data_IF_097314678606
#
_entry.id   IF_097314678606
#
_cell.length_a   1.000
_cell.length_b   1.000
_cell.length_c   1.000
_cell.angle_alpha   90.00
_cell.angle_beta   90.00
_cell.angle_gamma   90.00
#
_symmetry.space_group_name_H-M   'P 1'
#
loop_
_entity.id
_entity.type
_entity.pdbx_description
1 polymer ?
#
# COMPACT_ATOMS: atom_id res chain seq x y z
N UNK A 1 7.87 -15.71 -10.12
CA UNK A 1 7.87 -14.47 -10.18
C UNK A 1 7.59 -13.82 -9.18
N UNK A 2 8.01 -13.04 -8.39
CA UNK A 2 7.56 -11.70 -7.36
C UNK A 2 6.53 -10.85 -7.77
N UNK A 3 6.43 -10.57 -6.25
CA UNK A 3 5.24 -9.70 -6.87
C UNK A 3 5.64 -8.46 -7.57
N UNK A 4 7.03 -7.92 -6.85
CA UNK A 4 7.45 -7.17 -7.01
C UNK A 4 7.80 -6.91 -8.77
N UNK A 5 8.06 -8.06 -8.91
CA UNK A 5 8.70 -8.27 -10.71
C UNK A 5 7.39 -7.65 -11.22
N UNK A 6 6.30 -8.76 -11.36
CA UNK A 6 4.64 -8.50 -11.64
C UNK A 6 4.22 -7.18 -11.68
N UNK A 7 4.35 -6.31 -10.48
CA UNK A 7 4.08 -5.03 -11.14
C UNK A 7 5.02 -4.44 -11.49
N UNK A 8 6.01 -4.38 -11.53
CA UNK A 8 7.04 -3.34 -12.40
C UNK A 8 6.46 -3.97 -14.06
N UNK A 9 6.10 -5.28 -14.20
CA UNK A 9 6.11 -5.39 -15.58
C UNK A 9 4.95 -5.16 -16.11
N UNK A 10 4.05 -4.80 -15.06
CA UNK A 10 2.54 -4.08 -15.51
C UNK A 10 2.58 -3.02 -15.84
N UNK A 11 3.67 -2.20 -14.91
CA UNK A 11 3.80 -0.53 -15.19
C UNK A 11 4.37 -0.31 -15.96
N UNK A 12 5.46 -0.89 -16.75
CA UNK A 12 5.69 -0.92 -17.46
C UNK A 12 4.91 -0.91 -19.21
N UNK A 13 4.10 -1.82 -19.15
CA UNK A 13 3.03 -2.08 -20.33
C UNK A 13 1.97 -0.61 -20.84
N UNK A 14 1.65 -0.14 -19.20
CA UNK A 14 0.94 1.04 -18.98
C UNK A 14 1.46 2.76 -19.21
N UNK A 15 2.67 2.44 -19.18
CA UNK A 15 3.15 4.10 -19.30
C UNK A 15 2.53 4.55 -20.35
N UNK A 16 2.04 4.05 -21.43
CA UNK A 16 1.98 4.98 -23.16
C UNK A 16 0.27 5.45 -22.91
N UNK A 17 -0.34 5.12 -21.45
CA UNK A 17 -1.74 5.71 -21.14
C UNK A 17 -1.99 6.06 -20.25
N UNK A 18 -1.87 7.60 -20.04
CA UNK A 18 -1.38 8.31 -19.07
C UNK A 18 -3.16 7.98 -18.40
N UNK A 19 -3.94 7.88 -18.27
CA UNK A 19 -5.26 7.37 -17.45
C UNK A 19 -5.26 6.62 -16.85
N UNK A 20 -4.45 5.28 -17.72
CA UNK A 20 -4.61 3.90 -17.18
C UNK A 20 -3.05 3.86 -15.92
N UNK A 21 -2.55 4.49 -16.79
CA UNK A 21 -1.26 4.74 -15.45
C UNK A 21 -1.30 5.14 -13.90
N UNK A 22 -2.42 6.39 -13.95
CA UNK A 22 -2.79 6.68 -12.85
C UNK A 22 -4.01 5.43 -11.97
N UNK A 23 -4.51 4.90 -12.69
CA UNK A 23 -5.22 3.67 -12.22
C UNK A 23 -3.99 2.56 -11.94
N UNK A 24 -3.13 2.59 -12.61
CA UNK A 24 -2.77 1.79 -11.63
C UNK A 24 -1.77 1.68 -10.85
N UNK A 25 -1.09 3.16 -10.91
CA UNK A 25 -1.01 3.71 -9.36
C UNK A 25 -1.90 3.64 -8.43
N UNK A 26 -2.83 4.17 -8.34
CA UNK A 26 -3.77 3.97 -7.29
C UNK A 26 -3.63 2.73 -6.74
N UNK A 27 -3.92 1.52 -7.72
CA UNK A 27 -4.00 0.09 -7.19
C UNK A 27 -2.89 -0.15 -7.09
N UNK A 28 -1.74 0.14 -7.31
CA UNK A 28 -0.37 -0.16 -6.58
C UNK A 28 -0.01 0.02 -5.01
N UNK A 29 -0.72 1.26 -4.81
CA UNK A 29 -0.53 2.04 -3.62
C UNK A 29 -1.58 1.29 -2.70
N UNK A 30 -2.67 0.70 -3.29
CA UNK A 30 -3.29 -0.04 -2.31
C UNK A 30 -3.13 -1.70 -2.03
N UNK A 31 -2.16 -2.24 -2.94
CA UNK A 31 -1.50 -3.29 -2.86
C UNK A 31 -0.84 -3.19 -1.85
N UNK A 32 0.24 -1.93 -2.33
CA UNK A 32 1.39 -2.02 -0.85
C UNK A 32 1.38 -2.21 0.26
N UNK A 33 -0.14 -0.72 0.24
CA UNK A 33 -0.24 -0.29 2.05
C UNK A 33 -0.93 -1.60 2.53
N UNK A 34 -2.13 -2.83 1.80
CA UNK A 34 -2.32 -3.55 2.54
C UNK A 34 -1.31 -4.71 2.47
N UNK A 35 -0.37 -4.80 1.93
CA UNK A 35 0.65 -5.70 2.54
C UNK A 35 1.37 -4.94 3.39
N UNK A 36 1.52 -4.03 3.84
CA UNK A 36 2.49 -3.24 4.72
C UNK A 36 1.81 -3.49 6.17
N UNK A 37 -0.06 -3.17 6.32
CA UNK A 37 -0.85 -3.64 7.02
C UNK A 37 -0.74 -5.19 7.50
N UNK A 38 -0.61 -5.68 6.97
CA UNK A 38 -0.68 -7.31 7.10
C UNK A 38 0.61 -7.60 7.83
N UNK A 39 1.52 -7.31 6.86
CA UNK A 39 2.89 -7.62 7.61
C UNK A 39 3.42 -6.79 8.90
N UNK A 40 2.76 -5.81 9.03
CA UNK A 40 2.59 -5.71 10.64
C UNK A 40 1.86 -6.51 11.59
N UNK A 41 0.77 -6.46 11.14
CA UNK A 41 -0.45 -7.47 11.73
C UNK A 41 0.39 -9.08 11.99
N UNK A 42 0.46 -9.37 11.31
CA UNK A 42 1.50 -10.78 11.28
C UNK A 42 2.60 -10.70 12.52
N UNK A 43 3.37 -9.67 12.10
CA UNK A 43 4.65 -9.59 13.43
C UNK A 43 4.33 -9.66 14.47
N UNK A 44 3.12 -9.15 14.66
CA UNK A 44 2.36 -8.60 16.21
C UNK A 44 1.49 -9.79 16.37
N UNK A 45 1.29 -10.83 15.52
CA UNK A 45 0.51 -12.35 16.02
C UNK A 45 -0.73 -11.85 16.50
N UNK A 46 -1.39 -10.52 15.52
CA UNK A 46 -3.18 -10.64 15.54
C UNK A 46 -3.58 -11.18 14.48
N UNK A 47 -4.76 -11.61 14.87
CA UNK A 47 -5.61 -12.41 13.57
C UNK A 47 -6.50 -11.23 12.62
N UNK A 48 -6.69 -11.15 11.58
CA UNK A 48 -7.51 -10.04 10.83
C UNK A 48 -8.84 -9.76 12.28
N UNK A 49 -9.55 -10.86 12.45
CA UNK A 49 -10.88 -10.51 13.50
C UNK A 49 -10.09 -9.26 14.59
N UNK A 50 -8.84 -9.71 15.01
CA UNK A 50 -8.14 -9.39 16.01
C UNK A 50 -8.02 -7.74 15.83
N UNK A 51 -7.82 -7.54 14.43
CA UNK A 51 -7.36 -5.90 13.71
C UNK A 51 -8.24 -5.16 14.10
N UNK A 52 -9.45 -6.10 13.53
CA UNK A 52 -10.67 -5.22 12.36
C UNK A 52 -11.07 -5.11 14.55
N UNK A 53 -11.36 -5.55 15.36
CA UNK A 53 -11.96 -5.12 16.60
C UNK A 53 -11.16 -3.76 17.09
N UNK A 54 -10.06 -3.80 16.91
CA UNK A 54 -9.25 -2.77 17.38
C UNK A 54 -9.67 -1.59 17.00
N UNK A 55 -9.85 -1.68 15.41
CA UNK A 55 -9.91 -0.41 14.23
C UNK A 55 -11.51 0.12 14.46
N UNK A 56 -12.63 -1.30 15.29
CA UNK A 56 -13.60 -0.51 15.09
C UNK A 56 -14.29 -1.45 13.42
N UNK A 57 -13.71 -2.05 13.35
CA UNK A 57 -14.25 -2.90 12.00
C UNK A 57 -14.34 -4.10 12.10
N UNK A 58 -14.94 -4.62 10.45
CA UNK A 58 -14.99 -6.00 10.77
C UNK A 58 -14.05 -7.17 9.79
N UNK A 59 -13.87 -8.65 10.01
CA UNK A 59 -12.63 -9.09 9.77
C UNK A 59 -13.03 -8.73 7.96
N UNK A 60 -14.23 -9.26 7.39
CA UNK A 60 -14.08 -8.72 5.71
C UNK A 60 -13.64 -7.88 5.11
N UNK A 61 -13.92 -6.61 6.11
CA UNK A 61 -13.23 -5.36 5.36
C UNK A 61 -11.69 -5.30 5.95
N UNK A 62 -11.09 -6.03 6.82
CA UNK A 62 -9.24 -6.06 6.78
C UNK A 62 -9.44 -6.93 5.75
N UNK A 63 -9.95 -8.14 5.57
CA UNK A 63 -9.45 -8.52 4.43
C UNK A 63 -9.17 -8.35 3.13
N UNK A 64 -9.89 -7.31 2.52
CA UNK A 64 -10.30 -6.64 1.51
C UNK A 64 -9.34 -6.06 1.35
N UNK A 65 -8.63 -4.96 2.58
CA UNK A 65 -7.87 -3.78 3.23
C UNK A 65 -6.38 -4.88 2.77
N UNK A 66 -5.89 -5.54 3.36
CA UNK A 66 -5.12 -6.24 3.22
C UNK A 66 -4.51 -7.11 1.74
N UNK A 67 -5.93 -7.05 1.12
CA UNK A 67 -5.89 -8.02 -0.05
C UNK A 67 -5.45 -6.77 -1.17
N UNK A 68 -5.95 -5.30 -0.70
CA UNK A 68 -5.29 -4.28 -1.63
C UNK A 68 -7.24 -4.01 -2.68
N UNK A 69 -7.90 -4.65 -2.24
CA UNK A 69 -8.41 -4.24 -2.77
C UNK A 69 -9.71 -3.05 -3.00
N UNK A 70 -9.69 -2.70 -1.99
CA UNK A 70 -10.02 -0.94 -1.85
C UNK A 70 -9.15 0.01 -1.53
N UNK A 71 -8.92 1.35 -1.68
CA UNK A 71 -7.76 1.66 -1.87
C UNK A 71 -8.19 2.62 -0.51
N UNK A 72 -7.30 2.67 0.69
CA UNK A 72 -7.83 2.87 2.11
C UNK A 72 -8.21 4.60 2.30
N UNK A 73 -9.01 5.00 2.87
CA UNK A 73 -8.97 6.41 3.31
C UNK A 73 -7.56 6.95 4.54
N UNK A 74 -7.58 7.86 4.40
CA UNK A 74 -7.09 8.67 5.69
C UNK A 74 -6.89 7.91 7.00
N UNK A 75 -8.25 8.20 7.03
CA UNK A 75 -9.06 7.89 8.36
C UNK A 75 -8.92 6.02 8.29
N UNK A 76 -9.40 5.29 7.46
CA UNK A 76 -8.67 3.94 7.65
C UNK A 76 -7.18 3.68 8.13
N UNK A 77 -6.47 4.55 7.21
CA UNK A 77 -5.35 4.11 7.71
C UNK A 77 -4.55 5.02 9.09
N UNK A 78 -5.24 6.12 9.38
CA UNK A 78 -4.87 6.21 11.01
C UNK A 78 -5.62 5.14 12.17
N UNK A 79 -6.67 4.73 11.74
CA UNK A 79 -6.76 3.92 12.71
C UNK A 79 -6.35 2.50 12.98
N UNK A 80 -5.95 2.08 11.46
CA UNK A 80 -4.97 0.99 11.67
C UNK A 80 -3.63 1.41 11.72
N UNK A 81 -2.83 2.34 11.87
CA UNK A 81 -1.52 2.94 12.43
C UNK A 81 -1.93 2.61 13.90
N UNK A 82 -3.03 3.53 14.92
CA UNK A 82 -3.23 3.49 15.93
C UNK A 82 -3.81 1.96 16.43
N UNK A 83 -4.07 0.83 15.75
CA UNK A 83 -4.34 -0.52 16.33
C UNK A 83 -2.90 -1.19 16.31
N UNK A 84 -2.61 -0.96 15.50
CA UNK A 84 -0.92 -1.37 14.88
C UNK A 84 0.00 -1.03 16.06
N UNK A 85 -0.24 0.61 16.66
CA UNK A 85 0.99 1.17 17.72
C UNK A 85 1.78 1.56 16.78
N UNK A 86 1.86 2.06 15.66
CA UNK A 86 2.42 2.29 14.59
C UNK A 86 2.30 3.88 14.30
N UNK A 87 3.30 4.80 13.14
CA UNK A 87 3.13 5.91 13.13
C UNK A 87 3.27 5.79 11.57
N UNK A 88 2.07 6.48 10.88
CA UNK A 88 1.12 6.72 9.67
C UNK A 88 2.24 7.74 9.08
N UNK A 89 3.08 7.49 8.44
CA UNK A 89 3.83 8.53 8.02
C UNK A 89 3.35 8.61 5.91
N UNK A 90 3.15 10.15 5.21
CA UNK A 90 2.90 10.37 4.14
C UNK A 90 3.32 11.38 3.63
N UNK A 91 3.75 11.33 2.37
CA UNK A 91 5.16 12.45 1.76
C UNK A 91 4.61 11.92 0.74
N UNK A 92 4.84 13.34 -0.19
CA UNK A 92 4.95 13.69 -1.43
C UNK A 92 6.75 13.59 -1.97
N UNK A 93 6.79 13.14 -2.93
CA UNK A 93 8.33 12.94 -3.82
C UNK A 93 7.85 13.21 -5.15
N UNK A 94 8.68 14.46 -5.48
CA UNK A 94 9.15 14.69 -6.79
C UNK A 94 9.81 13.51 -7.72
N UNK A 95 9.32 13.55 -8.82
CA UNK A 95 9.60 12.34 -9.88
C UNK A 95 10.99 11.95 -9.98
N UNK A 96 11.50 10.81 -10.30
CA UNK A 96 12.82 10.22 -10.07
C UNK A 96 13.73 10.87 -11.26
N UNK A 97 14.63 11.54 -11.18
CA UNK A 97 15.73 11.73 -11.92
C UNK A 97 17.14 11.46 -11.37
N UNK A 98 17.43 11.07 -10.29
CA UNK A 98 18.52 11.05 -9.47
C UNK A 98 19.07 9.90 -10.02
N UNK A 99 19.13 9.18 -10.95
CA UNK A 99 19.94 8.58 -12.05
C UNK A 99 20.91 9.17 -12.44
N UNK A 100 20.49 10.44 -13.29
CA UNK A 100 21.07 11.42 -13.55
C UNK A 100 22.28 12.49 -13.08
N UNK A 101 20.96 12.46 -11.71
CA UNK A 101 22.22 13.61 -11.22
C UNK A 101 23.31 12.47 -10.08
N UNK A 102 23.06 11.67 -9.81
CA UNK A 102 24.11 10.20 -9.04
C UNK A 102 25.30 10.42 -10.12
N UNK A 103 24.88 9.96 -11.42
CA UNK A 103 26.29 9.83 -12.38
C UNK A 103 26.91 10.97 -12.45
N UNK A 104 26.63 11.92 -12.44
CA UNK A 104 26.93 13.38 -13.11
C UNK A 104 27.57 14.03 -11.96
N UNK A 105 27.70 13.34 -10.43
CA UNK A 105 27.83 14.04 -9.18
C UNK A 105 29.61 12.76 -9.00
#
# INVERSE_FOLDING_TARGET
MSRRDRWEKLRQDRLAAPAASAGYERARRAFELGEQIRALREGQRLSQSELARRMGSTQPAIARLEAGRVAPSLNTLDRAAAALGVELVISFQQPQQRDRRQRSG
#
